data_IF_953987932684
#
_entry.id   IF_953987932684
#
_cell.length_a   1.000
_cell.length_b   1.000
_cell.length_c   1.000
_cell.angle_alpha   90.00
_cell.angle_beta   90.00
_cell.angle_gamma   90.00
#
_symmetry.space_group_name_H-M   'P 1'
#
loop_
_entity.id
_entity.type
_entity.pdbx_description
1 polymer ?
#
# COMPACT_ATOMS: atom_id res chain seq x y z
N UNK A 1 -6.43 14.05 11.79
CA UNK A 1 -6.10 14.96 10.89
C UNK A 1 -5.40 14.16 9.89
N UNK A 2 -5.51 14.42 8.57
CA UNK A 2 -4.30 13.60 6.99
C UNK A 2 -3.43 14.28 7.34
N UNK A 3 -2.33 13.32 7.07
CA UNK A 3 -1.19 13.55 7.05
C UNK A 3 -0.74 12.51 5.89
N UNK A 4 0.55 13.19 5.27
CA UNK A 4 1.27 12.70 3.75
C UNK A 4 2.67 12.47 3.98
N UNK A 5 3.36 11.22 4.01
CA UNK A 5 4.57 10.73 3.70
C UNK A 5 4.90 10.14 2.22
N UNK A 6 6.09 10.82 2.27
CA UNK A 6 6.73 10.69 0.80
C UNK A 6 7.44 9.22 0.97
N UNK A 7 7.31 7.92 -0.11
CA UNK A 7 7.89 7.40 -0.51
C UNK A 7 8.74 6.93 -1.52
N UNK A 8 9.75 6.20 -1.89
CA UNK A 8 10.44 5.52 -3.30
C UNK A 8 9.21 5.13 -4.08
N UNK A 9 8.20 5.00 -4.01
CA UNK A 9 7.28 4.76 -5.41
C UNK A 9 5.93 5.91 -5.44
N UNK A 10 6.14 6.87 -4.26
CA UNK A 10 4.78 8.24 -4.38
C UNK A 10 4.40 8.04 -3.19
N UNK A 11 3.24 8.87 -2.68
CA UNK A 11 3.07 10.04 -1.78
C UNK A 11 2.11 9.30 -1.10
N UNK A 12 2.15 8.91 0.21
CA UNK A 12 0.54 8.44 0.62
C UNK A 12 -0.05 9.47 1.95
N UNK A 13 -1.45 9.26 1.73
CA UNK A 13 -2.06 9.97 3.01
C UNK A 13 -2.24 9.13 3.91
N UNK A 14 -2.15 9.42 4.72
CA UNK A 14 -2.46 8.31 6.55
C UNK A 14 -3.39 9.29 7.50
N UNK A 15 -4.19 9.18 8.50
CA UNK A 15 -4.43 9.63 9.49
C UNK A 15 -3.34 9.37 10.64
N UNK A 16 -3.52 10.92 11.10
CA UNK A 16 -3.39 11.02 12.68
C UNK A 16 -4.59 10.82 13.94
N UNK A 17 -4.22 9.77 14.64
CA UNK A 17 -5.70 9.83 15.81
C UNK A 17 -4.35 9.87 16.94
N UNK A 18 -4.53 10.76 17.92
CA UNK A 18 -4.02 10.89 19.37
C UNK A 18 -2.50 11.27 18.66
N UNK A 19 -1.27 10.67 19.22
CA UNK A 19 -0.12 10.55 19.21
C UNK A 19 0.78 9.81 17.77
N UNK A 20 -0.75 8.34 17.20
CA UNK A 20 -0.35 7.79 16.39
C UNK A 20 -0.82 8.25 14.87
N UNK A 21 0.59 7.77 13.66
CA UNK A 21 -0.13 8.04 12.48
C UNK A 21 0.18 6.75 12.16
N UNK A 22 -1.10 6.66 11.06
CA UNK A 22 -1.81 4.90 10.30
C UNK A 22 -1.51 5.37 8.71
N UNK A 23 -0.79 4.53 8.07
CA UNK A 23 -0.99 4.16 6.90
C UNK A 23 -1.36 2.82 6.45
N UNK A 24 -2.74 2.12 6.04
CA UNK A 24 -3.00 0.98 5.73
C UNK A 24 -2.79 0.83 4.05
N UNK A 25 -2.79 -0.46 3.98
CA UNK A 25 -2.81 -0.56 2.40
C UNK A 25 -1.97 -0.08 0.85
N UNK A 26 -0.86 -0.04 2.28
CA UNK A 26 0.47 0.83 1.54
C UNK A 26 0.68 -0.34 0.26
N UNK A 27 0.78 -0.33 -0.72
CA UNK A 27 2.21 -1.45 -1.43
C UNK A 27 3.25 -1.06 -1.71
N UNK A 28 3.40 -2.70 -1.23
CA UNK A 28 4.58 -2.77 -1.62
C UNK A 28 5.54 -3.16 -2.35
N UNK A 29 4.67 -4.36 -3.19
CA UNK A 29 5.26 -5.13 -4.56
C UNK A 29 3.91 -5.28 -5.30
N UNK A 30 4.30 -5.72 -6.44
CA UNK A 30 3.24 -5.63 -7.19
C UNK A 30 2.36 -6.73 -7.32
N UNK A 31 1.37 -6.72 -8.14
CA UNK A 31 -0.14 -7.81 -7.00
C UNK A 31 0.19 -8.73 -8.08
N UNK A 32 0.61 -10.66 -7.21
CA UNK A 32 0.72 -11.35 -7.28
C UNK A 32 0.34 -12.47 -8.08
N UNK A 33 -0.83 -12.07 -8.78
CA UNK A 33 -1.41 -12.67 -10.15
C UNK A 33 -0.88 -12.12 -11.25
N UNK A 34 -1.79 -13.53 -12.16
CA UNK A 34 -1.39 -13.66 -13.63
C UNK A 34 0.05 -13.91 -13.65
N UNK A 35 0.95 -13.51 -14.75
CA UNK A 35 2.32 -13.95 -15.22
C UNK A 35 2.81 -13.61 -13.31
N UNK A 36 2.32 -12.75 -12.40
CA UNK A 36 3.32 -12.63 -11.34
C UNK A 36 3.14 -14.23 -10.47
N UNK A 37 2.03 -14.68 -10.63
CA UNK A 37 1.85 -15.73 -9.57
C UNK A 37 2.90 -17.10 -9.65
N UNK A 38 3.68 -17.45 -8.18
CA UNK A 38 4.22 -18.14 -7.84
C UNK A 38 5.89 -17.84 -8.47
N UNK A 39 6.22 -16.38 -8.57
CA UNK A 39 7.36 -15.82 -8.59
C UNK A 39 7.61 -14.82 -7.64
N UNK A 40 8.99 -14.46 -7.67
CA UNK A 40 9.54 -13.92 -6.50
C UNK A 40 8.32 -12.29 -6.66
N UNK A 41 8.54 -11.75 -5.78
CA UNK A 41 7.84 -10.08 -5.83
C UNK A 41 8.34 -9.10 -6.27
N UNK A 42 7.78 -8.77 -8.01
CA UNK A 42 8.19 -7.58 -8.64
C UNK A 42 7.97 -6.41 -7.81
N UNK A 43 8.96 -5.26 -8.04
CA UNK A 43 8.62 -4.07 -7.28
C UNK A 43 7.09 -3.27 -7.80
N UNK A 44 6.95 -2.24 -6.92
CA UNK A 44 5.81 -1.88 -7.71
C UNK A 44 6.09 -0.45 -8.54
N UNK A 45 5.04 -0.32 -9.63
CA UNK A 45 5.10 0.62 -10.32
C UNK A 45 4.72 1.84 -9.29
N UNK A 46 5.63 2.81 -9.33
CA UNK A 46 5.77 4.35 -8.88
C UNK A 46 4.17 4.80 -9.85
N UNK A 47 3.68 5.71 -8.56
CA UNK A 47 2.49 6.43 -8.73
C UNK A 47 2.38 8.05 -8.86
N UNK A 48 1.44 9.11 -9.75
CA UNK A 48 1.63 9.99 -9.67
C UNK A 48 0.47 10.82 -8.59
N UNK A 49 0.83 11.43 -7.73
CA UNK A 49 -0.17 12.61 -6.84
C UNK A 49 -0.03 11.69 -5.29
N UNK A 50 -1.03 11.25 -5.23
CA UNK A 50 -1.39 11.19 -3.64
C UNK A 50 -2.11 9.73 -3.48
N UNK A 51 -1.71 8.67 -3.03
CA UNK A 51 -2.56 7.34 -2.68
C UNK A 51 -3.00 7.64 -1.40
N UNK A 52 -4.39 7.13 -1.18
CA UNK A 52 -5.01 6.82 0.09
C UNK A 52 -4.32 5.63 0.45
N UNK A 53 -4.21 5.96 1.85
CA UNK A 53 -4.18 4.83 2.53
C UNK A 53 -4.67 4.90 4.02
N UNK A 54 -5.88 5.06 4.70
CA UNK A 54 -6.70 5.14 5.07
C UNK A 54 -7.08 3.83 5.28
N UNK A 55 -7.19 2.53 4.44
CA UNK A 55 -8.46 1.54 4.78
C UNK A 55 -7.43 0.53 4.93
N UNK A 56 -7.09 -0.74 4.77
CA UNK A 56 -6.37 -2.26 5.03
C UNK A 56 -7.18 -2.37 3.54
N UNK A 57 -5.96 -3.00 2.77
CA UNK A 57 -5.91 -3.74 1.65
C UNK A 57 -6.27 -5.14 1.34
N UNK A 58 -6.64 -5.70 0.87
CA UNK A 58 -7.40 -7.51 0.67
C UNK A 58 -6.28 -7.76 1.23
N UNK A 59 -6.56 -9.06 1.88
CA UNK A 59 -5.49 -9.85 2.50
C UNK A 59 -5.41 -11.27 1.37
N UNK A 60 -4.35 -11.98 1.53
CA UNK A 60 -3.79 -13.00 0.84
C UNK A 60 -5.23 -14.17 0.77
N UNK A 61 -5.73 -15.14 -0.38
CA UNK A 61 -6.90 -15.89 -0.33
C UNK A 61 -5.98 -17.14 0.68
N UNK A 62 -7.17 -16.96 1.61
CA UNK A 62 -7.04 -18.35 2.61
C UNK A 62 -7.95 -19.72 2.23
N UNK A 63 -7.58 -20.92 2.93
CA UNK A 63 -8.90 -21.35 3.07
C UNK A 63 -10.16 -20.99 4.25
N UNK A 64 -11.00 -21.81 3.52
CA UNK A 64 -12.05 -20.87 4.50
C UNK A 64 -12.37 -21.84 6.14
#
# INVERSE_FOLDING_TARGET
MDIIAATRHGKVRGRVDGSIASYLGVPYAAAPFGVHRFRAPAPVEPWEGIRDALEFGPTAPQRP
#
